data_IF_872628931449
#
_entry.id   IF_872628931449
#
_cell.length_a   1.000
_cell.length_b   1.000
_cell.length_c   1.000
_cell.angle_alpha   90.00
_cell.angle_beta   90.00
_cell.angle_gamma   90.00
#
_symmetry.space_group_name_H-M   'P 1'
#
loop_
_entity.id
_entity.type
_entity.pdbx_description
1 polymer ?
#
# COMPACT_ATOMS: atom_id res chain seq x y z
N UNK A 1 -16.73 45.22 39.10
CA UNK A 1 -17.34 44.47 37.57
C UNK A 1 -16.32 44.75 36.73
N UNK A 2 -15.75 45.77 36.02
CA UNK A 2 -15.02 45.92 34.89
C UNK A 2 -13.24 44.83 35.06
N UNK A 3 -13.61 44.48 36.58
CA UNK A 3 -12.24 43.40 36.11
C UNK A 3 -13.01 41.90 35.49
N UNK A 4 -14.23 41.43 36.31
CA UNK A 4 -14.78 40.24 35.75
C UNK A 4 -15.09 39.91 34.17
N UNK A 5 -15.72 41.43 33.86
CA UNK A 5 -15.77 41.37 32.85
C UNK A 5 -14.44 41.32 31.68
N UNK A 6 -13.29 41.54 31.90
CA UNK A 6 -11.91 41.47 31.70
C UNK A 6 -11.69 39.77 31.48
N UNK A 7 -11.59 39.50 33.00
CA UNK A 7 -11.56 37.86 32.85
C UNK A 7 -12.41 37.07 32.20
N UNK A 8 -14.13 37.34 31.89
CA UNK A 8 -14.67 36.68 30.89
C UNK A 8 -14.33 36.89 29.50
N UNK A 9 -14.28 37.83 29.43
CA UNK A 9 -13.25 37.60 27.98
C UNK A 9 -11.86 36.99 27.66
N UNK A 10 -10.97 37.52 28.90
CA UNK A 10 -9.89 36.08 28.31
C UNK A 10 -10.00 34.73 28.77
N UNK A 11 -11.24 34.53 29.61
CA UNK A 11 -11.46 32.77 29.81
C UNK A 11 -12.41 32.62 28.46
N UNK A 12 -12.91 33.40 27.57
CA UNK A 12 -14.19 32.50 26.55
C UNK A 12 -12.89 32.98 25.12
N UNK A 13 -11.63 34.27 24.98
CA UNK A 13 -10.78 34.09 24.19
C UNK A 13 -9.80 32.66 23.71
N UNK A 14 -9.04 32.52 24.91
CA UNK A 14 -8.07 31.85 25.17
C UNK A 14 -8.42 30.39 24.91
N UNK A 15 -9.58 29.63 24.79
CA UNK A 15 -10.32 28.12 24.38
C UNK A 15 -10.27 28.37 23.17
N UNK A 16 -10.83 29.85 22.73
CA UNK A 16 -10.97 29.96 21.28
C UNK A 16 -9.90 30.30 20.34
N UNK A 17 -8.89 30.70 20.84
CA UNK A 17 -7.28 30.65 20.15
C UNK A 17 -6.78 28.83 19.93
N UNK A 18 -7.07 28.47 21.40
CA UNK A 18 -6.37 26.93 20.76
C UNK A 18 -7.48 25.82 20.13
N UNK A 19 -8.62 26.19 19.87
CA UNK A 19 -9.44 25.27 19.15
C UNK A 19 -9.66 25.66 17.46
N UNK A 20 -8.65 26.61 17.17
CA UNK A 20 -8.98 27.17 15.79
C UNK A 20 -7.50 27.08 15.28
N UNK A 21 -6.78 25.92 16.11
CA UNK A 21 -5.18 24.99 15.48
C UNK A 21 -6.38 24.18 14.49
N UNK A 22 -6.57 24.79 13.14
CA UNK A 22 -6.81 23.40 11.85
C UNK A 22 -5.69 22.92 11.70
N UNK A 23 -5.46 21.59 12.02
CA UNK A 23 -4.78 21.01 11.26
C UNK A 23 -4.31 20.99 9.89
N UNK A 24 -3.35 21.74 9.87
CA UNK A 24 -2.44 22.32 8.67
C UNK A 24 -2.07 21.51 8.07
N UNK A 25 -2.34 19.97 8.03
CA UNK A 25 -1.91 18.79 7.64
C UNK A 25 -1.09 18.82 6.37
N UNK A 26 -1.57 19.32 5.38
CA UNK A 26 -1.34 19.60 3.90
C UNK A 26 -1.98 21.11 3.35
N UNK A 27 -1.91 21.88 4.16
CA UNK A 27 -2.19 23.91 3.57
C UNK A 27 -0.41 24.19 3.34
N UNK A 28 -0.37 24.36 2.20
CA UNK A 28 0.92 25.19 1.74
C UNK A 28 0.69 26.78 1.45
N UNK A 29 1.25 27.23 2.78
CA UNK A 29 0.56 28.32 3.28
C UNK A 29 0.34 29.45 1.95
N UNK A 30 -0.68 29.81 2.06
CA UNK A 30 -0.64 31.18 0.74
C UNK A 30 -1.78 31.03 -0.23
N UNK A 31 -2.38 30.31 -0.42
CA UNK A 31 -3.84 30.19 -0.94
C UNK A 31 -3.61 29.22 -2.21
N UNK A 32 -2.36 28.90 -2.20
CA UNK A 32 -2.32 27.76 -3.62
C UNK A 32 -2.69 26.66 -2.98
N UNK A 33 -3.82 26.09 -4.07
CA UNK A 33 -4.86 25.04 -3.83
C UNK A 33 -3.80 23.77 -4.57
N UNK A 34 -2.96 23.32 -3.64
CA UNK A 34 -2.01 22.36 -3.94
C UNK A 34 -3.31 21.05 -4.02
N UNK A 35 -3.03 20.00 -4.97
CA UNK A 35 -3.56 18.88 -4.82
C UNK A 35 -3.20 18.32 -3.52
N UNK A 36 -3.22 17.77 -2.55
CA UNK A 36 -2.89 16.28 -1.73
C UNK A 36 -1.98 15.92 -2.44
N UNK A 37 -1.18 15.68 -1.56
CA UNK A 37 0.33 14.59 -2.08
C UNK A 37 -0.46 12.81 -2.10
N UNK A 38 -1.71 12.31 -1.34
CA UNK A 38 -2.13 11.23 -1.53
C UNK A 38 -3.13 11.17 -2.95
N UNK A 39 -4.06 12.31 -3.24
CA UNK A 39 -4.76 12.79 -4.01
C UNK A 39 -4.03 12.50 -5.73
N UNK A 40 -2.68 12.92 -5.72
CA UNK A 40 -2.24 12.80 -6.69
C UNK A 40 -1.57 11.45 -6.74
N UNK A 41 -1.01 10.96 -5.86
CA UNK A 41 -0.55 9.71 -6.22
C UNK A 41 -2.00 8.39 -6.91
N UNK A 42 -3.14 8.60 -6.11
CA UNK A 42 -4.37 7.97 -5.64
C UNK A 42 -4.75 8.15 -7.20
N UNK A 43 -4.71 9.12 -8.01
CA UNK A 43 -5.12 9.61 -9.44
C UNK A 43 -4.20 9.27 -10.39
N UNK A 44 -3.26 9.26 -10.14
CA UNK A 44 -1.93 8.38 -10.67
C UNK A 44 -1.81 7.27 -11.13
N UNK A 45 -2.09 6.47 -9.61
CA UNK A 45 -2.24 4.82 -9.76
C UNK A 45 -3.44 4.38 -10.24
N UNK A 46 -4.49 4.87 -10.22
CA UNK A 46 -5.99 4.60 -10.80
C UNK A 46 -5.96 4.73 -12.46
N UNK A 47 -5.49 6.14 -12.82
CA UNK A 47 -5.13 6.60 -14.05
C UNK A 47 -3.98 4.89 -15.23
N UNK A 48 -3.20 4.75 -14.41
CA UNK A 48 -2.22 3.51 -14.77
C UNK A 48 -2.43 2.28 -14.49
N UNK A 49 -3.68 1.66 -14.36
CA UNK A 49 -4.22 0.76 -14.18
C UNK A 49 -3.29 0.16 -12.77
N UNK A 50 -2.77 0.60 -11.53
CA UNK A 50 -2.24 0.18 -10.52
C UNK A 50 -2.53 0.22 -9.42
N UNK A 51 -4.11 0.29 -9.35
CA UNK A 51 -5.33 0.26 -8.26
C UNK A 51 -5.17 -1.09 -8.43
N UNK A 52 -6.14 -1.51 -6.80
CA UNK A 52 -6.24 -2.43 -6.16
C UNK A 52 -6.68 -3.75 -7.21
N UNK A 53 -7.62 -3.38 -8.04
CA UNK A 53 -8.33 -4.38 -8.89
C UNK A 53 -7.75 -4.84 -9.92
N UNK A 54 -6.29 -4.05 -10.55
CA UNK A 54 -5.69 -4.65 -11.44
C UNK A 54 -4.69 -5.48 -10.26
N UNK A 55 -4.17 -5.19 -9.57
CA UNK A 55 -3.58 -5.98 -8.62
C UNK A 55 -3.18 -7.34 -8.17
N UNK A 56 -5.08 -7.14 -7.66
CA UNK A 56 -5.52 -8.33 -7.16
C UNK A 56 -6.07 -9.43 -8.71
N UNK A 57 -6.31 -8.49 -9.84
CA UNK A 57 -6.47 -9.93 -10.89
C UNK A 57 -5.92 -8.51 -12.00
N UNK A 58 -5.13 -9.75 -12.63
CA UNK A 58 -4.62 -8.69 -13.91
C UNK A 58 -5.96 -8.20 -15.34
N UNK A 59 -5.88 -7.82 -16.22
CA UNK A 59 -6.33 -7.74 -16.97
C UNK A 59 -7.17 -9.04 -18.41
N UNK A 60 -5.86 -9.87 -18.04
CA UNK A 60 -6.29 -11.37 -18.72
C UNK A 60 -7.37 -12.15 -17.37
N UNK A 61 -7.80 -11.72 -16.41
CA UNK A 61 -8.64 -12.25 -15.34
C UNK A 61 -7.75 -12.85 -14.67
N UNK A 62 -6.50 -13.42 -14.80
CA UNK A 62 -5.40 -13.93 -13.72
C UNK A 62 -5.15 -13.28 -12.35
N UNK A 63 -5.73 -13.78 -11.24
CA UNK A 63 -5.91 -13.38 -9.88
C UNK A 63 -3.85 -13.16 -9.40
N UNK A 64 -3.69 -12.20 -8.71
CA UNK A 64 -2.30 -12.41 -8.03
C UNK A 64 -2.10 -13.38 -6.63
N UNK A 65 -2.86 -13.77 -6.10
CA UNK A 65 -3.11 -15.09 -5.53
C UNK A 65 -4.02 -15.97 -5.93
N UNK A 66 -3.11 -17.14 -5.96
CA UNK A 66 -3.76 -18.55 -6.68
C UNK A 66 -3.78 -19.74 -5.60
N UNK A 67 -4.91 -19.94 -4.85
CA UNK A 67 -4.77 -21.25 -4.26
C UNK A 67 -3.32 -21.94 -4.97
N UNK A 68 -3.20 -23.34 -3.95
CA UNK A 68 -2.05 -24.28 -4.27
C UNK A 68 -2.99 -25.46 -5.60
N UNK A 69 -2.09 -25.81 -6.43
CA UNK A 69 -2.92 -26.69 -7.05
C UNK A 69 -3.62 -27.86 -6.52
N UNK A 70 -4.45 -28.31 -6.92
CA UNK A 70 -5.20 -30.09 -6.59
C UNK A 70 -3.77 -31.09 -7.08
N UNK A 71 -3.67 -32.08 -5.68
CA UNK A 71 -2.90 -33.08 -6.22
C UNK A 71 -2.67 -33.39 -7.74
N UNK A 72 -3.87 -33.48 -8.44
CA UNK A 72 -3.92 -34.01 -9.58
C UNK A 72 -3.62 -32.69 -10.58
N UNK A 73 -3.80 -31.76 -10.58
CA UNK A 73 -3.28 -30.52 -11.42
C UNK A 73 -1.84 -30.14 -11.19
N UNK A 74 -1.15 -30.08 -10.20
CA UNK A 74 0.63 -30.11 -10.36
C UNK A 74 1.52 -29.62 -11.57
N UNK A 75 1.21 -31.05 -12.09
CA UNK A 75 2.20 -31.07 -13.66
C UNK A 75 1.34 -29.69 -14.74
N UNK A 76 0.30 -29.68 -14.59
CA UNK A 76 -0.28 -28.26 -15.08
C UNK A 76 0.07 -27.20 -14.78
N UNK A 77 0.10 -27.02 -13.11
CA UNK A 77 0.55 -25.77 -12.72
C UNK A 77 2.06 -25.47 -12.89
N UNK A 78 3.17 -26.22 -12.88
CA UNK A 78 4.22 -26.10 -13.26
C UNK A 78 4.68 -25.66 -14.54
N UNK A 79 3.76 -26.11 -15.31
CA UNK A 79 4.17 -25.71 -16.92
C UNK A 79 3.53 -24.08 -17.08
N UNK A 80 2.59 -23.59 -16.19
CA UNK A 80 1.86 -22.78 -16.08
C UNK A 80 2.86 -21.55 -15.72
N UNK A 81 2.82 -21.38 -14.49
CA UNK A 81 3.56 -20.78 -13.85
C UNK A 81 4.75 -20.66 -13.87
N UNK A 82 5.41 -19.71 -13.07
CA UNK A 82 6.93 -19.56 -12.45
C UNK A 82 6.62 -19.46 -11.15
N UNK A 83 7.23 -20.09 -10.46
CA UNK A 83 7.23 -20.76 -8.89
C UNK A 83 8.20 -20.12 -8.03
N UNK A 84 8.02 -18.96 -7.62
CA UNK A 84 9.20 -18.23 -6.63
C UNK A 84 8.63 -18.54 -5.43
N UNK A 85 9.66 -19.17 -4.18
CA UNK A 85 9.64 -19.28 -2.90
C UNK A 85 10.62 -17.92 -2.45
N UNK A 86 9.91 -16.78 -1.51
CA UNK A 86 10.48 -16.37 -1.25
C UNK A 86 11.41 -16.41 0.06
N UNK A 87 10.75 -17.36 0.88
CA UNK A 87 11.65 -17.72 2.33
C UNK A 87 12.61 -17.86 2.33
N UNK A 88 13.26 -18.25 3.19
CA UNK A 88 14.76 -18.65 3.65
C UNK A 88 14.98 -20.05 2.80
N UNK A 89 16.15 -20.22 2.53
CA UNK A 89 17.12 -21.45 2.23
C UNK A 89 16.54 -22.90 2.84
N UNK A 90 16.95 -22.10 4.43
CA UNK A 90 16.94 -23.00 4.96
C UNK A 90 15.33 -23.94 5.16
N UNK A 91 14.39 -22.79 5.07
CA UNK A 91 12.70 -23.27 4.96
C UNK A 91 12.37 -23.23 4.03
N UNK A 92 12.88 -23.50 3.05
CA UNK A 92 12.73 -23.90 1.77
C UNK A 92 13.69 -25.44 1.70
N UNK A 93 14.51 -25.82 1.95
CA UNK A 93 15.05 -27.22 1.97
C UNK A 93 14.19 -28.01 3.17
N UNK A 94 13.62 -27.65 4.01
CA UNK A 94 12.79 -28.59 4.96
C UNK A 94 11.22 -28.54 4.11
N UNK A 95 10.83 -27.83 2.95
CA UNK A 95 9.77 -28.58 2.33
C UNK A 95 9.39 -27.12 1.29
N UNK A 96 9.42 -27.32 -0.06
CA UNK A 96 8.76 -26.51 -0.65
C UNK A 96 7.58 -27.28 -1.79
N UNK A 97 7.22 -26.11 -2.46
CA UNK A 97 6.10 -27.06 -3.75
C UNK A 97 6.96 -27.14 -4.71
N UNK A 98 6.67 -28.88 -5.30
CA UNK A 98 7.82 -29.12 -6.66
C UNK A 98 7.60 -28.15 -7.61
N UNK A 99 8.38 -27.77 -8.06
CA UNK A 99 9.08 -26.87 -9.58
C UNK A 99 9.51 -25.57 -8.60
N UNK A 100 9.11 -25.10 -7.60
CA UNK A 100 9.54 -23.76 -6.91
C UNK A 100 10.78 -23.97 -6.99
N UNK A 101 11.70 -22.11 -7.79
CA UNK A 101 12.50 -21.92 -7.32
C UNK A 101 12.69 -20.97 -6.02
N UNK A 102 13.53 -21.08 -5.24
CA UNK A 102 13.94 -20.36 -3.93
C UNK A 102 14.34 -18.87 -4.71
N UNK A 103 14.25 -17.85 -4.62
CA UNK A 103 14.43 -16.82 -4.86
C UNK A 103 14.23 -15.73 -3.31
N UNK A 104 15.02 -15.62 -2.69
CA UNK A 104 15.31 -14.80 -1.25
C UNK A 104 14.56 -13.22 -1.72
N UNK A 105 13.28 -12.76 -0.89
CA UNK A 105 12.84 -11.82 -0.59
C UNK A 105 13.25 -10.15 -1.51
N UNK A 106 14.93 -10.46 -1.26
CA UNK A 106 15.80 -9.42 -1.70
C UNK A 106 15.94 -9.62 -3.37
N UNK A 107 15.69 -10.12 -3.67
CA UNK A 107 16.26 -10.80 -4.86
C UNK A 107 15.27 -11.18 -5.99
N UNK A 108 13.27 -10.55 -5.51
CA UNK A 108 12.56 -11.50 -6.48
C UNK A 108 12.57 -10.10 -7.86
N UNK A 109 12.82 -8.96 -7.67
CA UNK A 109 12.75 -7.82 -8.81
C UNK A 109 14.25 -8.84 -10.17
N UNK A 110 15.35 -8.96 -9.54
CA UNK A 110 15.89 -9.48 -10.14
C UNK A 110 16.04 -10.51 -11.24
N UNK A 111 15.11 -11.62 -10.09
CA UNK A 111 15.20 -12.80 -10.84
C UNK A 111 13.39 -12.68 -11.42
N UNK A 112 12.58 -11.65 -11.32
CA UNK A 112 11.91 -11.31 -12.42
C UNK A 112 11.90 -10.67 -13.66
N UNK A 113 13.21 -9.99 -13.56
CA UNK A 113 13.86 -9.80 -14.96
C UNK A 113 14.33 -10.83 -15.65
N UNK A 114 13.94 -12.02 -15.78
CA UNK A 114 14.44 -12.64 -16.42
C UNK A 114 13.72 -13.66 -16.95
N UNK A 115 12.49 -13.49 -16.68
CA UNK A 115 11.47 -13.90 -17.10
C UNK A 115 10.60 -13.35 -18.71
#
# INVERSE_FOLDING_TARGET
MKNLKLLLIGFLLVPALFFTSCDRGEDPGGGVIVTPAFELMKDYMMANDLDLNQVITNVNGVKFVQPAPANDGLADFINKYYIMDIRSTEVYNKGHIEGAKNVPFTDILIEAAKA
#
